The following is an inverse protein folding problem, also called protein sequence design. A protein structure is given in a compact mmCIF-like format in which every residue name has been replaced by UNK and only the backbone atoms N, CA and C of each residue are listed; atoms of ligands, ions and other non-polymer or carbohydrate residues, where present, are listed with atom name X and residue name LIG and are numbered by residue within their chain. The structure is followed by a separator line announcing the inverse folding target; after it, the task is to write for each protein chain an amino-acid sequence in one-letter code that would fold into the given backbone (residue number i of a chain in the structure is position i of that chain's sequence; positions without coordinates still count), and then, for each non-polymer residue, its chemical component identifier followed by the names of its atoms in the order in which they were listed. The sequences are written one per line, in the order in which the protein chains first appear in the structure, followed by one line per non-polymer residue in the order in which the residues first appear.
data_IF_466460139072
#
_entry.id   IF_466460139072
#
_cell.length_a   1.000
_cell.length_b   1.000
_cell.length_c   1.000
_cell.angle_alpha   90.00
_cell.angle_beta   90.00
_cell.angle_gamma   90.00
#
_symmetry.space_group_name_H-M   'P 1'
#
loop_
_entity.id
_entity.type
_entity.pdbx_description
1 polymer ?
#
# COMPACT_ATOMS: atom_id res chain seq x y z
N UNK A 1 0.15 2.13 7.71
CA UNK A 1 -0.86 1.14 8.11
C UNK A 1 -2.26 1.25 6.42
N UNK A 2 -2.24 0.63 6.19
CA UNK A 2 -3.15 0.27 4.49
C UNK A 2 -4.25 -0.08 5.18
N UNK A 3 -5.30 0.18 4.88
CA UNK A 3 -6.61 -0.19 5.18
C UNK A 3 -7.24 -0.63 3.66
N UNK A 4 -7.49 -1.87 3.64
CA UNK A 4 -8.15 -2.13 2.21
C UNK A 4 -9.34 -1.42 2.04
N UNK A 5 -10.21 -1.37 1.03
CA UNK A 5 -11.26 -0.91 1.22
C UNK A 5 -12.67 -1.60 1.05
N UNK A 6 -12.16 -2.72 0.19
CA UNK A 6 -13.07 -3.77 1.05
C UNK A 6 -12.80 -4.40 1.56
N UNK A 7 -14.09 -4.59 2.70
CA UNK A 7 -14.16 -4.98 4.17
C UNK A 7 -14.46 -6.61 4.13
N UNK A 8 -14.43 -7.26 2.67
CA UNK A 8 -13.83 -9.43 2.72
C UNK A 8 -12.54 -9.72 2.31
N UNK A 9 -11.66 -8.33 2.28
CA UNK A 9 -10.09 -8.34 1.95
C UNK A 9 -9.76 -9.29 3.60
N UNK A 10 -9.84 -10.26 3.71
CA UNK A 10 -9.05 -11.04 4.53
C UNK A 10 -7.66 -10.88 4.40
N UNK A 11 -6.67 -9.81 5.26
CA UNK A 11 -5.13 -10.54 5.52
C UNK A 11 -5.10 -10.65 6.31
N UNK A 12 -4.38 -11.32 6.71
CA UNK A 12 -3.83 -12.16 8.31
C UNK A 12 -2.65 -11.12 8.61
N UNK A 13 -2.58 -11.28 9.93
CA UNK A 13 -1.54 -10.13 10.54
C UNK A 13 -0.46 -10.90 10.60
N UNK A 14 -0.51 -12.46 10.45
CA UNK A 14 1.10 -13.01 10.34
C UNK A 14 1.09 -13.63 9.30
N UNK A 15 1.87 -14.10 8.21
CA UNK A 15 1.60 -14.79 7.14
C UNK A 15 1.71 -16.08 7.74
N UNK A 16 1.45 -17.23 7.28
CA UNK A 16 1.68 -18.90 7.56
C UNK A 16 2.03 -18.89 6.19
N UNK A 17 3.70 -19.67 6.06
CA UNK A 17 3.39 -20.52 4.60
C UNK A 17 4.95 -20.37 4.44
N UNK A 18 5.57 -21.15 3.32
CA UNK A 18 7.51 -21.30 3.26
C UNK A 18 7.59 -19.67 2.88
N UNK A 19 8.53 -19.10 3.48
CA UNK A 19 9.28 -18.07 2.89
C UNK A 19 10.87 -18.71 2.94
N UNK A 20 11.71 -18.34 1.51
CA UNK A 20 12.80 -18.86 1.29
C UNK A 20 13.02 -20.11 1.52
N UNK A 21 11.89 -21.29 1.76
CA UNK A 21 11.99 -22.99 1.98
C UNK A 21 11.80 -23.16 3.49
N UNK A 22 11.83 -22.08 4.31
CA UNK A 22 11.30 -22.10 5.66
C UNK A 22 9.82 -22.64 5.92
N UNK A 23 9.20 -23.36 6.45
CA UNK A 23 7.98 -23.57 7.00
C UNK A 23 7.95 -22.64 8.52
N UNK A 24 6.89 -21.83 8.74
CA UNK A 24 6.37 -21.17 10.30
C UNK A 24 5.51 -21.42 10.39
N UNK A 25 5.19 -22.45 11.24
CA UNK A 25 4.50 -23.48 12.11
C UNK A 25 3.94 -22.66 13.21
N UNK A 26 3.32 -21.61 13.63
CA UNK A 26 2.27 -21.36 14.62
C UNK A 26 0.96 -21.63 14.93
N UNK A 27 0.63 -21.53 15.91
CA UNK A 27 -1.18 -22.15 16.05
C UNK A 27 -2.29 -21.35 15.03
N UNK A 28 -2.68 -21.83 14.78
CA UNK A 28 -4.26 -21.55 13.94
C UNK A 28 -5.29 -20.23 14.08
N UNK A 29 -5.06 -19.09 14.95
CA UNK A 29 -5.57 -18.31 14.97
C UNK A 29 -6.27 -17.05 14.58
N UNK A 30 -5.08 -16.89 13.24
CA UNK A 30 -5.16 -15.71 12.51
C UNK A 30 -6.06 -14.98 12.56
N UNK A 31 -6.20 -13.29 13.33
CA UNK A 31 -7.39 -12.54 13.02
C UNK A 31 -7.52 -12.63 12.20
N UNK A 32 -8.74 -12.39 10.69
CA UNK A 32 -8.77 -11.40 9.47
C UNK A 32 -8.57 -10.13 9.92
N UNK A 33 -7.60 -9.41 9.49
CA UNK A 33 -7.64 -7.63 9.05
C UNK A 33 -7.63 -7.57 8.05
N UNK A 34 -8.72 -6.11 7.81
CA UNK A 34 -8.71 -5.58 6.48
C UNK A 34 -7.96 -4.49 6.30
N UNK A 35 -6.82 -4.31 7.38
CA UNK A 35 -5.97 -3.23 7.80
C UNK A 35 -4.67 -3.75 8.34
N UNK A 36 -3.58 -3.57 7.61
CA UNK A 36 -2.29 -4.24 7.61
C UNK A 36 -1.23 -3.24 7.78
N UNK A 37 0.34 -3.40 8.88
CA UNK A 37 1.18 -2.51 8.68
C UNK A 37 2.38 -2.99 7.54
N UNK A 38 2.25 -2.40 6.64
CA UNK A 38 3.10 -2.80 5.44
C UNK A 38 4.30 -1.44 4.88
N UNK A 39 5.52 -2.34 5.22
CA UNK A 39 6.42 -1.06 4.51
C UNK A 39 6.75 -1.33 3.42
N UNK A 40 7.06 0.29 2.77
CA UNK A 40 7.75 0.22 1.21
C UNK A 40 8.92 -0.37 1.01
N UNK A 41 9.83 -0.86 2.04
CA UNK A 41 11.07 -1.42 1.98
C UNK A 41 11.33 -1.88 2.91
N UNK A 42 11.67 -2.97 2.23
CA UNK A 42 11.90 -4.52 3.39
C UNK A 42 13.55 -4.15 3.78
N UNK A 43 14.25 -2.47 4.16
CA UNK A 43 15.33 -2.55 4.68
C UNK A 43 15.16 -1.35 5.49
N UNK A 44 16.16 -1.32 6.76
CA UNK A 44 16.33 -0.51 8.06
C UNK A 44 17.06 0.44 7.65
N UNK A 45 17.08 1.62 8.42
CA UNK A 45 17.77 2.83 8.53
C UNK A 45 18.96 2.64 8.16
N UNK A 46 19.76 1.95 9.01
CA UNK A 46 21.01 1.01 9.00
C UNK A 46 21.54 0.63 8.25
N UNK A 47 20.41 0.31 6.95
CA UNK A 47 20.98 -0.69 5.69
C UNK A 47 20.52 -2.09 5.82
N UNK A 48 20.39 -2.82 7.18
CA UNK A 48 19.81 -4.25 7.42
C UNK A 48 18.91 -4.69 6.88
N UNK A 49 18.46 -6.24 6.19
CA UNK A 49 17.09 -6.45 5.54
C UNK A 49 16.35 -6.60 6.93
N UNK A 50 15.59 -6.26 6.74
CA UNK A 50 14.15 -6.66 7.46
C UNK A 50 13.98 -8.43 6.56
N UNK A 51 13.35 -9.34 7.63
CA UNK A 51 12.87 -10.37 7.02
C UNK A 51 12.09 -10.99 8.08
N UNK A 52 11.23 -11.90 7.62
CA UNK A 52 10.23 -12.25 8.30
C UNK A 52 9.09 -11.70 9.40
N UNK A 53 7.95 -11.64 8.35
CA UNK A 53 6.89 -11.41 8.85
C UNK A 53 6.41 -10.23 8.67
N UNK A 54 7.06 -9.08 8.24
CA UNK A 54 6.88 -7.92 7.89
C UNK A 54 5.88 -7.94 5.78
N UNK A 55 4.80 -7.25 6.21
CA UNK A 55 4.13 -7.03 4.72
C UNK A 55 4.87 -5.99 4.57
N UNK A 56 4.91 -6.21 2.86
CA UNK A 56 5.81 -4.63 1.79
C UNK A 56 4.89 -5.05 0.89
N UNK A 57 5.14 -3.45 0.49
CA UNK A 57 3.94 -3.07 -0.98
C UNK A 57 5.18 -3.75 -1.65
N UNK A 58 4.86 -4.24 -2.42
CA UNK A 58 5.44 -5.03 -4.04
C UNK A 58 5.10 -4.53 -5.10
N UNK A 59 4.14 -3.99 -5.45
CA UNK A 59 3.45 -3.21 -6.55
C UNK A 59 2.68 -2.00 -6.21
N UNK A 60 2.42 -1.08 -6.46
CA UNK A 60 1.07 -0.16 -6.71
C UNK A 60 0.57 0.05 -8.10
N UNK A 61 -0.55 -0.33 -8.58
CA UNK A 61 -0.79 0.11 -9.59
C UNK A 61 -2.19 1.28 -9.61
N UNK A 62 -2.24 2.14 -10.15
CA UNK A 62 -3.10 2.68 -10.70
C UNK A 62 -4.27 2.55 -10.81
N UNK A 63 -5.61 3.07 -10.18
CA UNK A 63 -7.04 2.71 -10.71
C UNK A 63 -7.81 3.93 -12.02
N UNK A 64 -8.71 3.54 -12.14
CA UNK A 64 -9.41 4.96 -13.04
C UNK A 64 -9.72 5.81 -12.04
N UNK A 65 -10.12 5.36 -10.87
CA UNK A 65 -10.33 6.44 -10.09
C UNK A 65 -9.00 6.82 -9.53
N UNK A 66 -8.89 8.20 -9.50
CA UNK A 66 -7.27 9.09 -9.05
C UNK A 66 -6.97 9.17 -7.42
N UNK A 67 -8.47 8.69 -7.21
CA UNK A 67 -8.43 8.45 -5.60
C UNK A 67 -7.98 7.04 -4.99
N UNK A 68 -7.99 6.39 -6.08
CA UNK A 68 -7.83 4.67 -5.96
C UNK A 68 -6.35 3.83 -6.07
N UNK A 69 -5.57 3.03 -5.70
CA UNK A 69 -4.97 2.29 -6.10
C UNK A 69 -5.10 1.13 -5.26
N UNK A 70 -4.63 0.19 -6.60
CA UNK A 70 -4.40 -1.48 -6.11
C UNK A 70 -3.01 -1.34 -5.50
N UNK A 71 -3.18 -1.67 -4.65
CA UNK A 71 -1.75 -2.06 -3.70
C UNK A 71 -1.47 -3.69 -3.73
N UNK A 72 -0.81 -4.57 -4.11
CA UNK A 72 -0.04 -6.00 -3.94
C UNK A 72 0.69 -5.89 -2.60
N UNK A 73 0.63 -6.86 -2.15
CA UNK A 73 1.34 -7.22 -0.89
C UNK A 73 2.21 -8.27 -0.75
N UNK A 74 3.77 -8.43 -0.71
CA UNK A 74 4.56 -9.34 -0.54
C UNK A 74 4.77 -8.88 1.31
N UNK A 75 5.73 -9.92 1.12
CA UNK A 75 6.38 -10.15 2.17
C UNK A 75 8.37 -9.90 2.72
N UNK A 76 8.62 -9.30 3.32
CA UNK A 76 10.08 -8.99 3.57
C UNK A 76 10.60 -10.04 3.99
N UNK A 77 11.76 -10.76 3.02
CA UNK A 77 12.66 -12.01 2.87
C UNK A 77 13.82 -11.56 2.89
N UNK A 78 14.85 -12.39 2.65
CA UNK A 78 16.39 -12.60 2.61
C UNK A 78 16.87 -11.83 1.74
N UNK A 79 17.54 -10.83 1.89
CA UNK A 79 18.18 -9.57 1.30
C UNK A 79 17.57 -8.77 1.24
N UNK A 80 16.28 -8.41 1.93
CA UNK A 80 16.10 -6.98 2.18
C UNK A 80 15.20 -6.50 1.13
N UNK A 81 14.53 -7.66 0.14
CA UNK A 81 13.77 -7.75 -0.72
C UNK A 81 12.22 -7.69 -0.09
N UNK A 82 11.39 -7.21 -1.00
CA UNK A 82 9.95 -7.73 -1.06
C UNK A 82 9.70 -8.51 -1.90
N UNK A 83 8.88 -9.73 -1.56
CA UNK A 83 8.52 -11.29 -2.03
C UNK A 83 7.63 -11.67 -2.08
N UNK A 84 6.43 -12.23 -3.25
CA UNK A 84 5.34 -12.30 -3.15
C UNK A 84 5.25 -13.84 -2.99
N UNK A 85 6.14 -14.32 -2.67
CA UNK A 85 6.20 -16.39 -2.57
C UNK A 85 4.77 -16.58 -3.00
N UNK A 86 4.08 -17.41 -1.78
CA UNK A 86 2.74 -17.95 -2.00
C UNK A 86 1.87 -16.81 -1.46
N UNK A 87 2.24 -16.01 -0.91
CA UNK A 87 1.36 -15.06 -0.12
C UNK A 87 0.88 -13.80 -2.03
N UNK A 88 -0.11 -14.03 -2.09
CA UNK A 88 -0.99 -13.31 -3.16
C UNK A 88 -1.74 -12.26 -2.57
N UNK A 89 -1.84 -11.16 -2.11
CA UNK A 89 -2.67 -10.42 -1.43
C UNK A 89 -2.61 -8.71 -2.33
N UNK A 90 -3.44 -8.81 -2.88
CA UNK A 90 -4.09 -7.57 -4.04
C UNK A 90 -5.21 -7.01 -3.52
N UNK A 91 -5.57 -5.63 -2.93
CA UNK A 91 -6.21 -4.90 -2.53
C UNK A 91 -6.45 -3.52 -3.00
N UNK A 92 -7.58 -2.92 -3.11
CA UNK A 92 -7.74 -1.22 -3.51
C UNK A 92 -7.77 -0.51 -2.00
N UNK A 93 -6.74 0.57 -1.80
CA UNK A 93 -6.94 1.52 -1.30
C UNK A 93 -7.04 2.77 -1.15
N UNK A 94 -7.79 3.54 -0.80
CA UNK A 94 -7.83 4.81 -0.59
C UNK A 94 -6.42 6.04 -0.82
N UNK A 95 -6.08 7.05 -1.09
CA UNK A 95 -4.98 7.42 -1.42
C UNK A 95 -5.31 8.85 -1.18
N UNK A 96 -6.66 9.28 -0.33
CA UNK A 96 -6.78 10.58 -0.40
C UNK A 96 -6.27 11.36 0.82
N UNK A 97 -5.61 10.59 1.76
CA UNK A 97 -4.69 10.62 2.82
C UNK A 97 -3.06 11.18 2.12
N UNK A 98 -3.12 12.00 2.29
CA UNK A 98 -1.39 12.55 1.63
C UNK A 98 -0.25 12.09 2.47
N UNK A 99 -0.24 11.27 3.54
CA UNK A 99 0.75 11.30 4.33
C UNK A 99 1.12 9.52 3.18
N UNK A 100 -0.04 8.92 3.23
CA UNK A 100 -0.45 7.64 2.70
C UNK A 100 0.37 7.48 1.30
N UNK A 101 -0.64 8.27 0.32
CA UNK A 101 -0.40 9.26 -1.25
C UNK A 101 1.42 9.36 -1.24
N UNK A 102 2.06 9.74 0.05
CA UNK A 102 3.58 10.29 -0.71
C UNK A 102 4.02 8.84 -0.43
N UNK A 103 3.96 8.24 0.93
CA UNK A 103 4.31 6.86 1.29
C UNK A 103 4.36 5.55 0.21
N UNK A 104 3.02 5.93 -0.50
CA UNK A 104 3.15 4.84 -1.69
C UNK A 104 3.56 5.77 -2.93
N UNK A 105 4.10 6.89 -3.13
CA UNK A 105 4.33 7.09 -4.16
C UNK A 105 3.36 7.45 -5.06
N UNK A 106 2.30 7.43 -4.68
CA UNK A 106 0.84 7.47 -5.51
C UNK A 106 -0.33 8.80 -4.74
N UNK A 107 0.27 10.03 -5.52
CA UNK A 107 -0.54 11.34 -5.64
C UNK A 107 -1.99 10.97 -6.33
N UNK A 108 -3.02 11.50 -5.63
CA UNK A 108 -4.25 12.02 -6.62
C UNK A 108 -3.37 12.63 -7.64
N UNK A 109 -4.05 12.80 -8.80
CA UNK A 109 -3.79 13.71 -10.03
C UNK A 109 -4.20 14.91 -9.26
N UNK A 110 -3.65 16.26 -9.44
CA UNK A 110 -4.76 16.99 -9.36
C UNK A 110 -5.62 17.23 -10.11
N UNK A 111 -6.91 17.65 -9.40
CA UNK A 111 -7.85 18.53 -10.22
C UNK A 111 -7.61 19.54 -11.01
N UNK A 112 -6.98 19.08 -12.69
CA UNK A 112 -6.89 19.95 -13.31
C UNK A 112 -8.14 20.06 -14.32
N UNK A 113 -8.76 21.10 -13.25
CA UNK A 113 -9.95 21.59 -14.42
C UNK A 113 -9.60 22.68 -15.77
N UNK A 114 -9.96 21.91 -16.66
CA UNK A 114 -9.72 21.80 -17.77
C UNK A 114 -10.51 22.70 -18.42
N UNK A 115 -9.94 23.95 -18.83
CA UNK A 115 -10.18 25.35 -18.97
C UNK A 115 -10.65 26.41 -18.17
N UNK A 116 -9.66 26.39 -16.84
CA UNK A 116 -9.80 28.38 -16.99
C UNK A 116 -8.61 29.23 -17.66
N UNK A 117 -9.37 29.75 -18.51
CA UNK A 117 -8.98 30.73 -19.31
C UNK A 117 -8.64 32.10 -18.40
N UNK A 118 -7.39 32.15 -18.00
CA UNK A 118 -6.67 32.93 -16.86
C UNK A 118 -7.01 34.55 -17.96
N UNK A 119 -7.96 34.89 -17.75
CA UNK A 119 -8.10 36.28 -17.76
C UNK A 119 -7.58 37.20 -16.38
N UNK A 120 -7.08 38.17 -16.79
CA UNK A 120 -6.02 38.77 -15.52
C UNK A 120 -6.89 39.61 -14.29
N UNK A 121 -8.06 39.75 -14.35
CA UNK A 121 -9.10 39.52 -13.97
C UNK A 121 -9.93 38.62 -12.34
N UNK A 122 -9.94 37.66 -12.85
CA UNK A 122 -10.10 36.28 -11.65
C UNK A 122 -9.63 36.10 -10.69
N UNK A 123 -9.44 36.42 -9.29
CA UNK A 123 -8.98 35.92 -8.15
C UNK A 123 -9.76 34.75 -8.33
N UNK A 124 -8.85 33.86 -8.75
CA UNK A 124 -9.36 32.18 -8.05
C UNK A 124 -9.17 31.75 -6.78
N UNK A 125 -10.34 32.67 -6.49
CA UNK A 125 -10.76 31.33 -4.56
C UNK A 125 -10.51 29.75 -5.08
N UNK A 126 -9.41 29.28 -4.59
CA UNK A 126 -9.45 27.94 -4.33
C UNK A 126 -10.62 27.80 -3.27
N UNK A 127 -11.50 26.93 -3.84
CA UNK A 127 -12.62 26.26 -2.91
C UNK A 127 -12.77 25.11 -2.99
N UNK A 128 -12.42 24.17 -2.32
CA UNK A 128 -12.96 22.71 -1.88
C UNK A 128 -13.97 22.79 -1.24
N UNK A 129 -14.96 22.46 -1.23
CA UNK A 129 -16.03 22.45 0.00
C UNK A 129 -15.66 20.24 0.75
#
# INVERSE_FOLDING_TARGET
KLTALDNSTCIPEHYRGAIDGFIFDEPSDALCTSTVDAVTTCKCPNGDGVSGRRYCVHHVNRTTDDNIVNVTLGLCGVGGRCHLYDFLSHFAVDVRDLQLAHHLNAFPRPCITANMTVTSELKAVAGCE
#
